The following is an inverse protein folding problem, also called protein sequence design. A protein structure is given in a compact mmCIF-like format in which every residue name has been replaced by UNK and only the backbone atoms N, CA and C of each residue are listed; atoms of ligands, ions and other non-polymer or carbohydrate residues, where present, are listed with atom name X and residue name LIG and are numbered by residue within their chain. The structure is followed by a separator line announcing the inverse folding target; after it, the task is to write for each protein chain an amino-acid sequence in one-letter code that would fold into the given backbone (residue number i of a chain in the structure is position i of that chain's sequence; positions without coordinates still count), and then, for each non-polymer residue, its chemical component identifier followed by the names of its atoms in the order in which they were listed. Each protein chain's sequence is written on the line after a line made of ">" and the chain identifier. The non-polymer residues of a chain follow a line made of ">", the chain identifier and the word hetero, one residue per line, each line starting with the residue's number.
data_IF_119859673505
#
_entry.id   IF_119859673505
#
_cell.length_a   1.000
_cell.length_b   1.000
_cell.length_c   1.000
_cell.angle_alpha   90.00
_cell.angle_beta   90.00
_cell.angle_gamma   90.00
#
_symmetry.space_group_name_H-M   'P 1'
#
loop_
_entity.id
_entity.type
_entity.pdbx_description
1 polymer ?
#
# COMPACT_ATOMS: atom_id res chain seq x y z
N UNK A 1 14.71 3.27 -12.17
CA UNK A 1 15.26 1.73 -11.80
C UNK A 1 14.12 1.18 -12.49
N UNK A 2 14.18 -0.12 -13.13
CA UNK A 2 13.19 -1.38 -13.26
C UNK A 2 13.10 -1.90 -12.79
N UNK A 3 13.40 -2.64 -11.72
CA UNK A 3 13.18 -3.37 -10.57
C UNK A 3 12.47 -2.74 -9.12
N UNK A 4 12.62 -1.18 -9.13
CA UNK A 4 12.30 -0.71 -8.28
C UNK A 4 10.63 0.11 -8.41
N UNK A 5 10.33 -0.49 -10.26
CA UNK A 5 9.49 -0.15 -10.26
C UNK A 5 8.27 -0.91 -10.36
N UNK A 6 8.85 -2.23 -10.61
CA UNK A 6 7.91 -3.64 -10.59
C UNK A 6 8.12 -4.08 -9.04
N UNK A 7 8.71 -3.61 -8.15
CA UNK A 7 8.57 -4.11 -7.10
C UNK A 7 7.32 -2.94 -6.69
N UNK A 8 7.49 -1.74 -6.57
CA UNK A 8 6.24 -0.99 -6.23
C UNK A 8 5.38 -1.34 -6.70
N UNK A 9 5.29 -1.70 -8.03
CA UNK A 9 3.95 -2.30 -8.81
C UNK A 9 3.08 -3.37 -7.86
N UNK A 10 3.92 -4.10 -7.79
CA UNK A 10 3.81 -5.51 -6.86
C UNK A 10 3.24 -5.45 -5.75
N UNK A 11 3.88 -4.72 -4.79
CA UNK A 11 3.47 -4.16 -3.36
C UNK A 11 2.25 -3.35 -3.67
N UNK A 12 2.12 -2.16 -4.17
CA UNK A 12 0.51 -1.96 -4.36
C UNK A 12 -0.36 -2.53 -4.53
N UNK A 13 -0.20 -3.65 -5.59
CA UNK A 13 -1.62 -4.86 -5.87
C UNK A 13 -1.81 -5.57 -4.51
N UNK A 14 -0.32 -5.98 -3.70
CA UNK A 14 -0.54 -7.30 -2.79
C UNK A 14 -0.72 -6.25 -1.15
N UNK A 15 -0.49 -5.10 -1.07
CA UNK A 15 -0.72 -4.81 -0.01
C UNK A 15 -1.95 -4.09 0.04
N UNK A 16 -2.33 -3.80 -1.39
CA UNK A 16 -3.64 -2.67 -1.81
C UNK A 16 -4.35 -4.01 -1.28
N UNK A 17 -4.63 -5.34 -2.23
CA UNK A 17 -5.33 -6.21 -1.94
C UNK A 17 -5.45 -7.04 -0.32
N UNK A 18 -4.45 -7.12 0.66
CA UNK A 18 -4.34 -6.72 2.20
C UNK A 18 -5.42 -5.85 2.91
N UNK A 19 -5.31 -4.32 2.67
CA UNK A 19 -6.05 -3.52 3.49
C UNK A 19 -7.48 -3.53 2.65
N UNK A 20 -7.63 -3.86 1.80
CA UNK A 20 -9.00 -4.29 0.85
C UNK A 20 -10.05 -5.53 1.26
N UNK A 21 -9.07 -6.90 1.86
CA UNK A 21 -9.76 -7.85 2.01
C UNK A 21 -10.86 -7.83 2.97
N UNK A 22 -11.43 -6.87 4.06
CA UNK A 22 -12.51 -6.47 4.57
C UNK A 22 -13.71 -6.41 3.59
N UNK A 23 -13.54 -5.70 2.24
CA UNK A 23 -14.34 -5.35 1.76
C UNK A 23 -14.45 -6.61 0.52
N UNK A 24 -13.53 -7.16 0.03
CA UNK A 24 -13.73 -8.07 -0.66
C UNK A 24 -13.50 -9.89 -0.07
N UNK A 25 -13.84 -9.95 1.32
CA UNK A 25 -14.11 -10.86 1.66
C UNK A 25 -15.03 -11.77 1.23
N UNK A 26 -15.70 -11.03 0.87
CA UNK A 26 -17.16 -11.86 0.71
C UNK A 26 -17.50 -12.63 -0.51
N UNK A 27 -16.74 -11.97 -1.82
CA UNK A 27 -16.37 -12.32 -2.83
C UNK A 27 -15.48 -13.48 -3.27
N UNK A 28 -13.93 -13.40 -2.55
CA UNK A 28 -12.96 -14.85 -2.61
C UNK A 28 -12.76 -15.28 -1.03
N UNK A 29 -12.95 -16.38 -1.22
CA UNK A 29 -12.82 -17.11 0.07
C UNK A 29 -11.40 -17.02 0.07
N UNK A 30 -10.31 -17.42 -0.82
CA UNK A 30 -9.07 -16.97 -0.78
C UNK A 30 -7.95 -16.16 -0.04
N UNK A 31 -8.74 -15.05 0.04
CA UNK A 31 -8.35 -13.64 0.24
C UNK A 31 -7.98 -13.61 2.09
N UNK A 32 -9.56 -14.50 2.36
CA UNK A 32 -9.58 -14.57 3.60
C UNK A 32 -8.34 -15.14 4.65
N UNK A 33 -7.60 -16.55 4.12
CA UNK A 33 -6.54 -17.27 4.58
C UNK A 33 -5.36 -16.56 4.83
N UNK A 34 -4.74 -15.80 3.93
CA UNK A 34 -3.64 -14.67 3.21
C UNK A 34 -3.93 -13.32 4.32
N UNK A 35 -5.49 -13.29 4.12
CA UNK A 35 -5.41 -11.93 5.23
C UNK A 35 -5.38 -12.48 6.52
N UNK A 36 -5.96 -13.52 7.10
CA UNK A 36 -5.69 -14.27 8.55
C UNK A 36 -4.05 -14.26 8.71
N UNK A 37 -3.34 -15.40 7.62
CA UNK A 37 -1.65 -15.63 8.44
C UNK A 37 -1.16 -14.21 8.59
N UNK A 38 -1.72 -13.07 7.61
CA UNK A 38 -0.49 -12.05 7.62
C UNK A 38 -0.92 -11.14 9.21
N UNK A 39 -2.24 -11.25 9.40
CA UNK A 39 -3.15 -10.66 10.53
C UNK A 39 -2.02 -11.25 12.12
N UNK A 40 -1.84 -12.57 12.16
CA UNK A 40 -1.37 -13.29 13.00
C UNK A 40 -0.21 -13.23 13.45
N UNK A 41 0.98 -12.37 12.57
CA UNK A 41 2.23 -12.55 12.78
C UNK A 41 2.38 -10.90 12.69
N UNK A 42 2.40 -10.70 13.80
CA UNK A 42 3.13 -8.93 14.22
C UNK A 42 4.02 -8.86 13.47
N UNK A 43 5.75 -9.26 13.13
CA UNK A 43 6.68 -9.13 12.51
C UNK A 43 6.20 -9.06 11.05
N UNK A 44 5.45 -10.23 10.38
CA UNK A 44 5.13 -9.75 9.17
C UNK A 44 4.41 -8.31 9.07
N UNK A 45 3.87 -7.70 9.83
CA UNK A 45 3.45 -6.35 9.73
C UNK A 45 3.92 -5.76 10.05
N UNK A 46 5.36 -5.93 10.56
CA UNK A 46 6.21 -4.77 10.56
C UNK A 46 7.11 -4.62 9.56
N UNK A 47 7.35 -5.65 9.00
CA UNK A 47 8.05 -6.35 7.79
C UNK A 47 7.17 -5.81 6.73
N UNK A 48 5.99 -5.66 6.20
CA UNK A 48 4.80 -5.14 5.25
C UNK A 48 5.71 -3.21 5.39
N UNK A 49 5.17 -3.08 6.68
CA UNK A 49 5.03 -1.21 6.77
C UNK A 49 6.77 -0.97 6.21
N UNK A 50 7.77 -1.71 6.63
CA UNK A 50 9.08 -1.05 6.71
C UNK A 50 9.55 -0.94 5.54
N UNK A 51 8.84 -2.59 4.90
CA UNK A 51 9.05 -2.63 2.88
C UNK A 51 8.30 -2.00 2.28
N UNK A 52 7.10 -1.00 2.51
CA UNK A 52 6.26 -0.17 1.76
C UNK A 52 6.62 0.97 1.98
N UNK A 53 7.32 1.60 3.24
CA UNK A 53 7.78 2.96 3.22
C UNK A 53 9.33 2.87 2.62
N UNK A 54 10.01 2.10 2.79
CA UNK A 54 11.67 1.79 1.54
C UNK A 54 11.24 1.88 0.26
N UNK A 55 10.27 0.77 -0.46
CA UNK A 55 10.19 1.13 -1.39
C UNK A 55 9.74 1.98 -1.78
N UNK A 56 8.43 2.76 -1.49
CA UNK A 56 7.49 4.28 -1.74
C UNK A 56 8.79 5.39 -1.78
N UNK A 57 9.71 5.38 -1.23
CA UNK A 57 10.46 6.45 -0.93
C UNK A 57 11.36 6.31 -1.66
N UNK A 58 12.30 5.07 -1.95
CA UNK A 58 13.27 4.70 -3.37
C UNK A 58 12.41 4.89 -4.52
N UNK A 59 11.14 4.83 -4.56
CA UNK A 59 10.48 4.69 -5.75
C UNK A 59 10.72 6.45 -5.78
N UNK A 60 10.31 7.28 -5.45
CA UNK A 60 9.99 9.12 -5.40
C UNK A 60 11.42 9.30 -5.97
N UNK A 61 12.83 8.79 -5.44
CA UNK A 61 14.39 8.87 -5.48
C UNK A 61 14.57 8.45 -6.95
N UNK A 62 14.03 7.69 -7.54
CA UNK A 62 14.50 6.74 -8.44
C UNK A 62 13.65 6.75 -9.73
N UNK A 63 14.01 8.33 -10.36
CA UNK A 63 13.04 8.14 -11.35
C UNK A 63 13.72 7.54 -12.42
N UNK A 64 13.06 6.72 -13.16
CA UNK A 64 12.97 5.58 -14.60
C UNK A 64 13.50 7.00 -15.81
N UNK A 65 14.63 6.71 -16.41
CA UNK A 65 14.84 7.52 -17.48
C UNK A 65 13.82 7.04 -18.47
N UNK A 66 13.15 8.50 -19.17
CA UNK A 66 12.33 8.84 -20.56
C UNK A 66 10.77 8.33 -19.90
N UNK A 67 10.61 8.81 -18.27
CA UNK A 67 9.38 8.64 -17.69
C UNK A 67 8.80 10.19 -17.30
N UNK A 68 7.59 10.21 -17.62
CA UNK A 68 6.94 11.42 -16.91
C UNK A 68 7.14 11.39 -15.33
N UNK A 69 7.66 11.88 -15.08
CA UNK A 69 8.12 11.98 -13.50
C UNK A 69 6.81 12.03 -12.43
N UNK A 70 5.77 12.40 -12.58
CA UNK A 70 4.46 12.77 -12.23
C UNK A 70 3.20 11.24 -11.89
N UNK A 71 3.36 11.07 -13.31
CA UNK A 71 2.69 9.46 -13.29
C UNK A 71 2.96 8.38 -13.11
N UNK A 72 4.16 8.16 -13.79
CA UNK A 72 4.73 6.88 -13.99
C UNK A 72 5.71 6.43 -12.55
N UNK A 73 5.43 7.83 -11.75
CA UNK A 73 7.16 7.22 -10.46
C UNK A 73 6.52 7.86 -9.02
N UNK A 74 5.07 9.28 -9.29
CA UNK A 74 4.94 9.20 -8.10
C UNK A 74 3.52 8.56 -7.55
N UNK A 75 2.92 7.95 -8.60
CA UNK A 75 1.63 7.62 -7.49
C UNK A 75 1.70 6.32 -7.46
N UNK A 76 2.92 5.22 -7.85
CA UNK A 76 3.05 4.16 -7.38
C UNK A 76 4.06 4.45 -5.95
N UNK A 77 4.34 5.69 -5.36
CA UNK A 77 5.01 5.54 -4.46
C UNK A 77 4.49 6.27 -3.73
N UNK A 78 3.37 6.98 -3.81
CA UNK A 78 2.36 7.42 -2.74
C UNK A 78 1.42 6.91 -2.36
N UNK A 79 1.22 5.38 -3.44
CA UNK A 79 0.28 4.43 -2.91
C UNK A 79 0.91 3.78 -1.66
N UNK A 80 2.30 3.48 -2.20
CA UNK A 80 3.25 2.53 -1.15
C UNK A 80 3.28 3.49 0.38
N UNK A 81 3.55 4.82 0.39
CA UNK A 81 3.43 5.55 1.36
C UNK A 81 1.98 5.76 1.96
N UNK A 82 1.37 5.91 1.25
CA UNK A 82 -0.54 5.63 1.89
C UNK A 82 -0.37 4.77 2.77
N UNK A 83 -0.27 3.22 1.79
CA UNK A 83 -0.15 1.70 2.77
C UNK A 83 0.77 1.83 4.03
N UNK A 84 1.99 2.07 3.94
CA UNK A 84 2.78 1.97 4.83
C UNK A 84 1.97 2.95 6.09
N UNK A 85 1.30 4.14 5.64
CA UNK A 85 1.11 5.05 7.08
C UNK A 85 -1.09 4.27 7.23
N UNK A 86 -1.24 3.68 6.55
CA UNK A 86 -2.05 2.82 6.69
C UNK A 86 -1.88 1.66 8.00
N UNK A 87 -1.17 0.84 7.83
CA UNK A 87 -0.65 -0.73 8.12
C UNK A 87 -0.09 -0.03 9.54
N UNK A 88 0.64 1.04 9.85
CA UNK A 88 1.32 1.65 10.50
C UNK A 88 0.19 2.14 11.77
N UNK A 89 -0.67 2.84 11.21
CA UNK A 89 -1.52 3.41 12.36
C UNK A 89 -2.65 1.91 12.83
N UNK A 90 -2.84 1.36 12.03
CA UNK A 90 -3.86 -0.01 12.55
C UNK A 90 -2.92 -0.52 13.43
N UNK A 91 -1.56 -0.72 12.64
CA UNK A 91 -0.23 -1.63 13.88
C UNK A 91 -0.56 -0.35 15.66
N UNK A 92 -0.40 0.43 15.85
CA UNK A 92 0.17 1.59 16.48
C UNK A 92 -1.21 1.40 17.65
N UNK A 93 -2.48 1.66 16.53
CA UNK A 93 -3.73 1.78 17.49
C UNK A 93 -3.94 0.44 18.28
N UNK A 94 -3.54 -0.86 17.47
CA UNK A 94 -3.66 -1.91 18.56
C UNK A 94 -2.70 -2.12 19.55
N UNK A 95 -1.52 -1.30 19.65
CA UNK A 95 -0.25 -1.81 20.89
C UNK A 95 -0.53 -0.78 21.73
N UNK A 96 -0.67 0.60 21.13
CA UNK A 96 -0.67 1.78 22.45
C UNK A 96 -2.20 2.35 23.17
N UNK A 97 -2.03 2.55 24.43
CA UNK A 97 -3.49 2.95 24.55
C UNK A 97 -2.76 4.44 24.92
N UNK A 98 -2.16 5.59 24.34
CA UNK A 98 -2.31 6.96 23.97
C UNK A 98 -3.18 7.28 22.89
N UNK A 99 -4.00 7.93 23.39
CA UNK A 99 -5.19 8.47 22.19
C UNK A 99 -4.80 9.97 22.50
N UNK A 100 -5.07 10.26 21.57
CA UNK A 100 -4.82 12.15 20.99
C UNK A 100 -6.02 12.36 19.65
N UNK A 101 -6.25 13.18 19.70
CA UNK A 101 -7.62 14.06 19.22
C UNK A 101 -6.54 14.13 17.34
N UNK A 102 -5.71 14.61 17.68
CA UNK A 102 -4.92 14.33 16.23
C UNK A 102 -4.97 12.62 15.60
N UNK A 103 -4.52 11.70 16.59
CA UNK A 103 -3.98 10.36 16.16
C UNK A 103 -5.83 9.91 15.30
N UNK A 104 -6.99 9.88 16.39
CA UNK A 104 -8.00 9.49 16.09
C UNK A 104 -8.40 10.93 14.88
N UNK A 105 -8.14 11.17 14.56
CA UNK A 105 -8.52 11.87 13.26
C UNK A 105 -7.67 11.12 11.87
N UNK A 106 -6.60 11.31 12.14
CA UNK A 106 -5.88 10.30 11.31
C UNK A 106 -6.27 8.33 10.95
N UNK A 107 -6.75 8.27 12.16
CA UNK A 107 -6.94 6.71 11.90
C UNK A 107 -8.84 6.83 11.15
N UNK A 108 -9.62 7.50 11.74
CA UNK A 108 -10.67 7.72 10.96
C UNK A 108 -10.72 8.12 9.57
N UNK A 109 -9.45 8.72 9.61
CA UNK A 109 -9.44 9.27 7.07
C UNK A 109 -8.75 7.85 6.65
N UNK A 110 -7.44 7.48 7.50
CA UNK A 110 -6.63 6.36 7.18
C UNK A 110 -7.42 4.55 7.16
N UNK A 111 -7.27 4.60 8.29
CA UNK A 111 -7.92 3.03 8.94
C UNK A 111 -9.90 2.61 8.40
N UNK A 112 -10.21 3.99 8.75
CA UNK A 112 -11.72 3.85 8.47
C UNK A 112 -11.93 3.95 7.61
N UNK A 113 -11.06 4.30 5.90
CA UNK A 113 -11.18 3.95 4.94
C UNK A 113 -10.14 2.84 4.19
N UNK A 114 -10.05 2.24 4.98
CA UNK A 114 -8.43 1.02 4.86
C UNK A 114 -8.84 0.64 3.47
N UNK A 115 -10.49 0.02 3.54
CA UNK A 115 -10.78 -0.82 1.79
C UNK A 115 -10.62 -0.30 0.34
N UNK A 116 -11.49 1.17 0.90
CA UNK A 116 -10.98 1.60 -0.30
C UNK A 116 -9.78 2.38 -0.56
N UNK A 117 -8.95 2.47 -0.12
CA UNK A 117 -7.61 2.95 -0.28
C UNK A 117 -6.97 1.91 -0.60
N UNK A 118 -7.14 0.77 -0.50
CA UNK A 118 -6.50 -0.62 -0.74
C UNK A 118 -7.19 -1.04 -2.25
N UNK A 119 -8.00 -0.75 -2.47
CA UNK A 119 -9.32 -0.57 -4.02
C UNK A 119 -8.08 0.15 -5.37
N UNK A 120 -7.89 1.48 -4.21
CA UNK A 120 -7.20 2.57 -5.11
C UNK A 120 -5.89 1.69 -5.09
N UNK A 121 -4.93 1.43 -4.19
CA UNK A 121 -3.60 0.87 -4.52
C UNK A 121 -3.92 -0.58 -5.55
N UNK A 122 -5.12 -1.65 -5.39
CA UNK A 122 -4.50 -2.39 -6.52
C UNK A 122 -4.56 -1.24 -7.89
N UNK A 123 -5.87 -0.94 -8.21
CA UNK A 123 -5.93 -0.29 -9.77
C UNK A 123 -4.71 0.55 -10.19
N UNK A 124 -4.31 1.56 -9.05
CA UNK A 124 -2.56 1.48 -9.24
C UNK A 124 -1.68 0.61 -9.69
N UNK A 125 -1.94 -0.03 -9.25
CA UNK A 125 -0.58 -1.31 -9.30
C UNK A 125 -1.12 -1.92 -10.61
N UNK A 126 -2.24 -2.45 -11.02
CA UNK A 126 -2.82 -3.24 -12.32
C UNK A 126 -2.46 -2.20 -13.69
N UNK A 127 -2.95 -1.17 -13.18
CA UNK A 127 -2.62 0.53 -13.88
C UNK A 127 -1.03 0.41 -14.80
N UNK A 128 -0.56 0.52 -14.48
CA UNK A 128 1.41 0.93 -14.30
C UNK A 128 1.50 -0.70 -14.84
N UNK A 129 1.20 -1.86 -14.58
CA UNK A 129 1.74 -3.57 -14.69
C UNK A 129 1.39 -3.78 -16.07
N UNK A 130 -0.36 -2.81 -16.67
CA UNK A 130 -0.60 -3.45 -17.64
C UNK A 130 -0.37 -2.29 -18.70
N UNK A 131 -0.41 -1.13 -18.01
CA UNK A 131 0.21 -0.01 -18.91
C UNK A 131 1.38 0.70 -19.05
N UNK A 132 2.61 -0.08 -18.69
CA UNK A 132 3.52 0.72 -18.33
C UNK A 132 3.95 1.70 -19.21
N UNK A 133 4.10 1.24 -20.74
CA UNK A 133 4.35 2.30 -21.70
C UNK A 133 3.94 3.59 -22.09
N UNK A 134 2.36 3.66 -21.53
CA UNK A 134 1.22 4.60 -21.94
C UNK A 134 1.57 5.56 -20.69
N UNK A 135 2.45 5.12 -19.71
CA UNK A 135 2.61 6.14 -18.35
C UNK A 135 3.67 6.61 -18.86
N UNK A 136 4.83 5.90 -19.42
CA UNK A 136 6.62 5.81 -20.06
C UNK A 136 6.79 7.07 -21.45
N UNK A 137 5.17 7.39 -21.63
CA UNK A 137 5.20 8.43 -22.98
C UNK A 137 5.29 9.95 -22.73
#
# INVERSE_FOLDING_TARGET
>A
MIQFYLLAVVMNILGGLFIAAPMLKDKVSALQGIQEALRLNISTRIILIILSLAVGVFKLLSVTQGDVAVVGDLLPALGLLTLAAVLFLDYYTEQSEVRSSWLEGLQKVFVGQKSLIGLILIVIGLLHFLFPKVLFL
#
